data_IF_864232605372
#
_entry.id   IF_864232605372
#
_cell.length_a   1.000
_cell.length_b   1.000
_cell.length_c   1.000
_cell.angle_alpha   90.00
_cell.angle_beta   90.00
_cell.angle_gamma   90.00
#
_symmetry.space_group_name_H-M   'P 1'
#
loop_
_entity.id
_entity.type
_entity.pdbx_description
1 polymer ?
#
# COMPACT_ATOMS: atom_id res chain seq x y z
N UNK A 1 5.00 -9.96 23.38
CA UNK A 1 5.82 -10.85 21.83
C UNK A 1 6.22 -11.77 22.27
N UNK A 2 7.22 -12.10 23.37
CA UNK A 2 7.54 -13.30 23.74
C UNK A 2 6.94 -14.43 23.82
N UNK A 3 5.54 -14.08 24.57
CA UNK A 3 4.68 -15.62 24.89
C UNK A 3 4.02 -15.74 23.18
N UNK A 4 3.64 -14.69 22.33
CA UNK A 4 2.56 -14.95 21.03
C UNK A 4 4.39 -15.71 20.22
N UNK A 5 5.23 -15.25 20.07
CA UNK A 5 6.81 -16.17 19.76
C UNK A 5 6.82 -17.45 19.83
N UNK A 6 6.62 -17.68 21.14
CA UNK A 6 6.81 -19.17 21.90
C UNK A 6 5.44 -19.86 21.66
N UNK A 7 4.34 -19.14 21.41
CA UNK A 7 2.76 -20.00 20.51
C UNK A 7 2.96 -20.05 19.13
N UNK A 8 4.05 -19.57 18.23
CA UNK A 8 4.16 -20.01 17.04
C UNK A 8 4.31 -18.67 16.33
N UNK A 9 3.88 -17.57 16.69
CA UNK A 9 4.15 -16.09 15.87
C UNK A 9 5.42 -15.72 15.16
N UNK A 10 5.24 -15.88 14.18
CA UNK A 10 6.81 -15.76 12.93
C UNK A 10 6.32 -14.46 12.45
N UNK A 11 5.59 -13.81 11.65
CA UNK A 11 5.87 -12.68 10.97
C UNK A 11 4.47 -11.87 11.65
N UNK A 12 4.53 -10.27 11.18
CA UNK A 12 3.88 -9.67 12.23
C UNK A 12 3.94 -8.28 10.70
N UNK A 13 2.83 -7.93 10.50
CA UNK A 13 2.94 -6.72 9.61
C UNK A 13 2.30 -5.15 10.87
N UNK A 14 3.46 -4.41 10.76
CA UNK A 14 3.33 -3.35 11.75
C UNK A 14 3.04 -1.85 10.47
N UNK A 15 1.74 -1.42 11.25
CA UNK A 15 1.21 -0.27 10.97
C UNK A 15 2.34 0.88 10.99
N UNK A 16 2.74 1.73 10.15
CA UNK A 16 3.49 3.01 10.58
C UNK A 16 3.41 3.94 9.58
N UNK A 17 2.73 5.11 9.72
CA UNK A 17 1.37 5.85 8.87
C UNK A 17 2.74 6.87 8.39
N UNK A 18 3.40 7.49 9.25
CA UNK A 18 4.44 8.72 9.07
C UNK A 18 5.46 8.41 10.40
N UNK A 19 6.59 9.12 9.58
CA UNK A 19 8.09 9.36 10.53
C UNK A 19 7.71 10.18 11.25
N UNK A 20 6.83 11.00 10.99
CA UNK A 20 6.56 12.13 12.38
C UNK A 20 5.68 11.51 13.07
N UNK A 21 6.25 11.27 15.10
CA UNK A 21 5.30 10.99 15.87
C UNK A 21 3.39 11.83 15.63
N UNK A 22 3.60 12.77 15.75
CA UNK A 22 1.96 13.68 16.34
C UNK A 22 1.10 13.23 14.51
N UNK A 23 2.08 13.33 13.47
CA UNK A 23 1.00 13.20 12.25
C UNK A 23 0.72 11.81 12.30
N UNK A 24 1.39 10.67 12.84
CA UNK A 24 1.25 9.19 13.36
C UNK A 24 -0.21 8.61 13.95
N UNK A 25 0.22 9.11 15.61
CA UNK A 25 -0.64 9.66 16.43
C UNK A 25 -2.05 10.37 16.20
N UNK A 26 -1.91 11.21 15.31
CA UNK A 26 -3.14 11.64 14.92
C UNK A 26 -3.99 10.81 13.77
N UNK A 27 -3.86 10.46 13.00
CA UNK A 27 -3.94 9.84 12.01
C UNK A 27 -5.15 7.90 12.74
N UNK A 28 -3.57 7.42 13.59
CA UNK A 28 -4.25 6.34 14.32
C UNK A 28 -5.40 6.50 15.76
N UNK A 29 -5.23 7.64 16.04
CA UNK A 29 -6.42 8.66 17.18
C UNK A 29 -6.02 7.78 18.75
N UNK A 30 -4.40 7.74 18.69
CA UNK A 30 -4.20 6.85 19.80
C UNK A 30 -2.48 7.75 19.98
N UNK A 31 -2.79 8.77 20.81
CA UNK A 31 -1.35 8.98 21.48
C UNK A 31 -0.42 8.00 21.70
N UNK A 32 0.80 8.24 21.43
CA UNK A 32 2.61 7.36 21.43
C UNK A 32 2.07 6.17 21.16
N UNK A 33 1.09 6.22 19.86
CA UNK A 33 1.19 5.05 19.05
C UNK A 33 2.44 4.75 18.25
N UNK A 34 2.56 5.73 17.77
CA UNK A 34 4.23 5.88 16.41
C UNK A 34 5.54 5.00 17.81
N UNK A 35 5.41 5.74 18.96
CA UNK A 35 6.84 5.27 19.92
C UNK A 35 6.14 3.33 20.23
N UNK A 36 5.16 2.88 20.05
CA UNK A 36 4.54 1.90 20.63
C UNK A 36 4.91 0.75 19.61
N UNK A 37 4.73 1.41 18.23
CA UNK A 37 4.65 0.97 16.55
C UNK A 37 6.74 0.52 16.57
N UNK A 38 6.89 1.82 16.81
CA UNK A 38 8.66 1.81 16.53
C UNK A 38 9.28 0.63 17.46
N UNK A 39 8.80 0.89 19.32
CA UNK A 39 9.46 -0.16 19.86
C UNK A 39 9.16 -1.82 19.33
N UNK A 40 7.70 -1.99 18.80
CA UNK A 40 7.82 -3.13 18.34
C UNK A 40 8.53 -3.94 17.47
N UNK A 41 8.42 -2.49 16.57
CA UNK A 41 9.34 -3.07 15.51
C UNK A 41 11.30 -3.41 16.02
N UNK A 42 11.50 -2.58 17.01
CA UNK A 42 12.91 -2.54 17.53
C UNK A 42 13.09 -4.11 18.07
N UNK A 43 12.28 -4.61 18.99
CA UNK A 43 11.90 -5.92 19.61
C UNK A 43 11.74 -6.53 18.41
N UNK A 44 11.27 -6.67 17.18
CA UNK A 44 10.72 -7.78 16.74
C UNK A 44 12.33 -7.91 16.07
N UNK A 45 13.04 -6.65 15.61
CA UNK A 45 14.42 -6.70 15.20
C UNK A 45 15.89 -7.46 16.08
N UNK A 46 15.02 -7.25 17.40
CA UNK A 46 16.27 -8.08 18.03
C UNK A 46 15.86 -9.67 18.68
N UNK A 47 14.55 -9.83 17.90
CA UNK A 47 13.92 -10.97 18.39
C UNK A 47 14.59 -11.97 16.55
N UNK A 48 15.21 -13.12 16.73
CA UNK A 48 15.58 -13.90 15.39
C UNK A 48 14.36 -14.89 15.04
N UNK A 49 13.31 -14.96 15.77
CA UNK A 49 12.13 -15.74 16.11
C UNK A 49 11.23 -15.25 14.43
N UNK A 50 11.30 -13.75 14.70
CA UNK A 50 10.61 -12.78 14.54
C UNK A 50 10.62 -12.58 12.98
N UNK A 51 9.91 -11.94 12.18
CA UNK A 51 10.04 -11.31 10.99
C UNK A 51 9.25 -10.07 10.85
N UNK A 52 9.14 -9.05 10.43
CA UNK A 52 7.71 -7.94 10.03
C UNK A 52 7.73 -7.25 8.68
N UNK A 53 6.82 -6.44 8.48
CA UNK A 53 6.61 -6.11 7.15
C UNK A 53 6.49 -4.73 7.76
N UNK A 54 6.22 -3.63 6.75
CA UNK A 54 5.77 -2.32 7.81
C UNK A 54 4.19 -1.86 6.41
N UNK A 55 3.14 -2.11 7.02
CA UNK A 55 2.66 -0.87 6.27
C UNK A 55 2.17 0.44 6.09
N UNK A 56 2.20 1.14 5.58
CA UNK A 56 2.06 2.58 5.29
C UNK A 56 0.85 2.70 4.60
N UNK A 57 -0.09 3.38 5.13
CA UNK A 57 -1.36 3.96 4.52
C UNK A 57 -0.86 5.12 4.21
N UNK A 58 -1.35 5.60 2.76
CA UNK A 58 -1.06 6.71 1.79
C UNK A 58 -2.67 7.54 2.55
N UNK A 59 -2.38 8.75 2.89
CA UNK A 59 -3.54 9.67 3.13
C UNK A 59 -2.61 11.13 3.27
N UNK A 60 -4.03 12.06 3.06
CA UNK A 60 -3.76 13.60 3.02
C UNK A 60 -2.29 14.00 3.76
N UNK A 61 -2.26 13.23 4.55
CA UNK A 61 -1.06 13.89 5.46
C UNK A 61 0.55 13.43 5.63
N UNK A 62 0.45 12.42 5.19
CA UNK A 62 1.69 11.93 4.64
C UNK A 62 2.01 11.75 2.94
N UNK A 63 1.02 11.87 1.96
CA UNK A 63 1.31 12.13 0.78
C UNK A 63 2.62 12.78 -0.26
N UNK A 64 2.66 13.56 0.41
CA UNK A 64 4.25 14.45 0.18
C UNK A 64 5.36 14.12 0.85
N UNK A 65 5.33 12.57 2.08
CA UNK A 65 6.43 12.96 2.33
C UNK A 65 6.68 11.52 2.78
N UNK A 66 6.44 10.73 1.77
CA UNK A 66 6.58 8.67 1.72
C UNK A 66 7.82 8.15 1.94
N UNK A 67 8.72 9.29 1.57
CA UNK A 67 10.43 9.07 1.08
C UNK A 67 10.63 9.42 2.18
N UNK A 68 10.26 10.13 3.36
CA UNK A 68 10.68 10.17 4.58
C UNK A 68 10.69 9.20 5.97
N UNK A 69 9.54 8.23 5.45
CA UNK A 69 8.82 7.19 6.06
C UNK A 69 10.23 5.83 5.72
N UNK A 70 10.33 5.94 4.38
CA UNK A 70 11.14 4.89 3.80
C UNK A 70 12.33 5.07 4.97
N UNK A 71 12.68 6.32 4.62
CA UNK A 71 14.26 6.50 5.62
C UNK A 71 14.01 6.29 6.72
N UNK A 72 13.17 6.92 7.04
CA UNK A 72 13.01 6.61 9.03
C UNK A 72 13.38 5.07 9.22
N UNK A 73 12.28 4.11 8.57
CA UNK A 73 12.23 2.71 8.24
C UNK A 73 13.83 2.09 8.18
N UNK A 74 14.68 2.50 7.00
CA UNK A 74 15.70 2.02 6.33
C UNK A 74 16.99 2.39 7.71
N UNK A 75 16.59 3.34 8.22
CA UNK A 75 17.59 4.00 9.46
C UNK A 75 17.36 3.29 10.64
N UNK A 76 16.30 3.05 11.09
CA UNK A 76 16.12 2.48 12.35
C UNK A 76 15.88 1.16 12.58
N UNK A 77 15.17 0.51 11.68
CA UNK A 77 14.53 -0.92 11.47
C UNK A 77 15.08 -1.95 10.59
N UNK A 78 17.03 -1.71 10.43
CA UNK A 78 17.74 -2.79 9.47
C UNK A 78 17.01 -4.29 9.09
N UNK A 79 15.73 -4.67 9.80
CA UNK A 79 15.43 -6.26 9.64
C UNK A 79 14.19 -6.07 8.94
N UNK A 80 13.35 -4.81 8.97
CA UNK A 80 12.18 -4.57 7.95
C UNK A 80 12.82 -5.19 6.25
N UNK A 81 12.12 -5.67 5.96
CA UNK A 81 12.61 -6.98 4.17
C UNK A 81 11.31 -5.62 3.44
N UNK A 82 10.52 -5.81 3.76
CA UNK A 82 9.40 -5.60 2.94
C UNK A 82 8.53 -4.55 3.48
N UNK A 83 8.13 -3.41 2.47
CA UNK A 83 6.86 -2.47 2.99
C UNK A 83 5.51 -2.68 1.89
N UNK A 84 4.38 -2.22 2.10
CA UNK A 84 3.10 -2.30 1.98
C UNK A 84 3.00 -0.88 1.58
N UNK A 85 2.58 0.05 0.57
CA UNK A 85 2.12 1.17 0.38
C UNK A 85 0.50 0.59 0.48
N UNK A 86 -0.70 1.17 1.22
CA UNK A 86 -1.83 1.48 0.89
C UNK A 86 -2.57 2.40 0.71
N UNK A 87 -3.10 2.56 -0.47
CA UNK A 87 -3.57 3.67 -0.81
C UNK A 87 -5.24 3.59 -0.46
N UNK A 88 -5.47 4.74 0.70
CA UNK A 88 -6.78 4.50 1.31
C UNK A 88 -8.31 4.34 0.67
N UNK A 89 -8.85 2.94 0.78
CA UNK A 89 -9.82 3.00 0.41
C UNK A 89 -11.04 3.40 1.04
N UNK A 90 -11.68 4.30 -0.41
CA UNK A 90 -12.46 5.69 -0.09
C UNK A 90 -14.10 4.66 0.27
N UNK A 91 -14.29 3.78 0.13
CA UNK A 91 -15.64 3.08 1.01
C UNK A 91 -15.23 2.62 2.44
N UNK A 92 -14.49 2.58 3.07
CA UNK A 92 -14.07 2.30 4.26
C UNK A 92 -15.20 3.47 5.30
N UNK A 93 -15.68 3.01 6.22
CA UNK A 93 -16.23 3.28 7.09
C UNK A 93 -15.70 4.81 7.58
N UNK A 94 -14.54 4.47 8.26
CA UNK A 94 -13.98 5.98 8.82
C UNK A 94 -13.45 6.85 7.64
N UNK A 95 -13.09 6.17 6.49
CA UNK A 95 -12.72 7.25 5.30
C UNK A 95 -14.20 8.32 4.80
N UNK A 96 -15.66 7.71 5.02
CA UNK A 96 -16.79 8.04 4.44
C UNK A 96 -16.74 9.18 5.38
N UNK A 97 -16.47 8.78 6.54
CA UNK A 97 -17.11 9.95 8.14
C UNK A 97 -15.86 10.98 8.04
N UNK A 98 -14.96 11.06 6.88
CA UNK A 98 -13.65 11.67 7.24
C UNK A 98 -12.91 11.64 6.22
N UNK A 99 -13.83 12.53 4.62
CA UNK A 99 -13.25 12.52 3.20
C UNK A 99 -11.97 13.64 3.02
N UNK A 100 -11.74 13.99 4.11
CA UNK A 100 -10.86 15.01 3.97
C UNK A 100 -9.40 14.22 4.53
N UNK A 101 -9.33 13.03 4.86
CA UNK A 101 -8.21 12.13 4.48
C UNK A 101 -7.44 11.65 3.54
N UNK A 102 -8.70 11.74 2.41
CA UNK A 102 -8.35 11.13 0.73
C UNK A 102 -7.24 11.72 0.61
N UNK A 103 -6.16 11.52 0.17
CA UNK A 103 -4.86 12.08 -0.95
C UNK A 103 -5.56 12.40 -2.63
N UNK A 104 -5.37 13.54 -3.00
CA UNK A 104 -5.06 13.94 -4.96
C UNK A 104 -3.96 12.95 -4.96
N UNK A 105 -4.24 12.23 -6.14
CA UNK A 105 -3.75 11.41 -7.16
C UNK A 105 -2.07 12.32 -6.68
N UNK A 106 -1.89 13.40 -7.26
CA UNK A 106 -1.00 14.58 -7.89
C UNK A 106 -0.22 14.32 -6.30
N UNK A 107 -0.76 14.86 -5.38
CA UNK A 107 0.05 14.81 -4.50
C UNK A 107 0.74 13.99 -3.85
N UNK A 108 0.62 12.34 -4.38
CA UNK A 108 0.86 11.27 -3.69
C UNK A 108 2.47 10.80 -4.80
N UNK A 109 2.42 11.37 -6.60
CA UNK A 109 3.28 10.77 -7.02
C UNK A 109 4.79 11.32 -7.05
N UNK A 110 4.85 12.31 -6.97
CA UNK A 110 6.61 12.31 -6.43
C UNK A 110 6.96 11.85 -5.40
N UNK A 111 6.28 11.77 -4.03
CA UNK A 111 6.20 11.61 -3.26
C UNK A 111 6.95 10.08 -3.19
N UNK A 112 5.83 8.89 -3.86
CA UNK A 112 5.73 7.90 -3.84
C UNK A 112 7.21 7.05 -5.15
N UNK A 113 7.20 7.70 -6.09
CA UNK A 113 8.48 7.77 -6.75
C UNK A 113 10.08 7.76 -5.78
N UNK A 114 9.67 8.91 -5.21
CA UNK A 114 10.72 8.93 -4.24
C UNK A 114 11.18 8.38 -3.65
N UNK A 115 9.84 7.71 -2.33
CA UNK A 115 10.05 6.58 -1.90
C UNK A 115 10.31 4.75 -2.42
N UNK A 116 10.11 4.70 -3.64
CA UNK A 116 10.17 3.42 -4.52
C UNK A 116 11.54 3.80 -4.55
N UNK A 117 12.32 4.51 -5.02
CA UNK A 117 13.74 4.70 -5.50
C UNK A 117 14.47 4.26 -3.88
N UNK A 118 14.01 4.83 -3.59
CA UNK A 118 15.02 5.07 -1.89
C UNK A 118 14.81 3.43 -1.30
N UNK A 119 13.74 2.64 -1.50
CA UNK A 119 12.95 1.37 -1.27
C UNK A 119 14.51 0.69 -1.76
N UNK A 120 14.29 0.30 -3.32
CA UNK A 120 15.41 0.03 -4.26
C UNK A 120 16.82 -0.27 -4.10
N UNK A 121 16.76 0.92 -3.68
CA UNK A 121 18.59 1.33 -3.80
C UNK A 121 19.02 0.75 -1.73
N UNK A 122 17.79 0.58 -1.02
CA UNK A 122 18.17 0.04 0.34
C UNK A 122 17.75 -1.27 0.07
N UNK A 123 17.64 -1.92 -0.76
CA UNK A 123 17.20 -4.03 -0.84
C UNK A 123 16.23 -3.82 0.04
N UNK A 124 15.05 -3.05 -0.41
CA UNK A 124 13.69 -3.08 0.80
C UNK A 124 12.87 -3.60 -0.58
N UNK A 125 11.92 -5.13 -0.67
CA UNK A 125 11.25 -5.07 -1.03
C UNK A 125 9.91 -4.42 -1.28
N UNK A 126 8.97 -4.18 -2.26
CA UNK A 126 8.10 -3.44 -1.37
C UNK A 126 6.50 -3.78 -2.40
N UNK A 127 5.51 -3.64 -1.98
CA UNK A 127 4.24 -3.50 -2.70
C UNK A 127 3.39 -2.07 -2.72
N UNK A 128 2.70 -2.17 -3.72
CA UNK A 128 1.39 -0.65 -3.64
C UNK A 128 -0.08 -1.30 -3.75
N UNK A 129 -0.85 -0.72 -3.21
CA UNK A 129 -1.81 -1.18 -3.26
C UNK A 129 -2.85 0.36 -3.95
N UNK A 130 -3.75 0.28 -4.43
CA UNK A 130 -5.04 0.94 -4.78
C UNK A 130 -4.45 2.09 -6.02
N UNK A 131 -2.93 1.91 -6.12
CA UNK A 131 -2.09 2.98 -6.86
C UNK A 131 -2.71 2.84 -8.55
N UNK A 132 -3.34 3.66 -9.35
CA UNK A 132 -3.42 3.65 -10.53
C UNK A 132 -1.89 3.49 -11.22
N UNK A 133 -1.88 2.53 -11.99
CA UNK A 133 -0.17 2.46 -12.64
C UNK A 133 0.29 3.84 -13.12
N UNK A 134 -0.87 4.75 -13.75
CA UNK A 134 -0.16 6.06 -14.14
C UNK A 134 0.82 6.80 -13.41
N UNK A 135 0.88 6.66 -12.01
CA UNK A 135 1.54 7.04 -10.61
C UNK A 135 2.22 6.32 -10.59
N UNK A 136 2.49 4.93 -11.24
CA UNK A 136 3.42 4.15 -10.54
C UNK A 136 4.07 3.24 -11.78
N UNK A 137 4.29 4.34 -12.95
CA UNK A 137 4.44 3.31 -14.12
C UNK A 137 5.81 2.59 -14.53
N UNK A 138 6.92 3.36 -13.55
CA UNK A 138 8.32 2.24 -13.59
C UNK A 138 8.02 1.10 -12.68
N UNK A 139 7.35 0.98 -11.05
CA UNK A 139 7.15 0.20 -11.16
C UNK A 139 5.78 -0.62 -11.01
N UNK A 140 5.25 -0.84 -11.97
CA UNK A 140 3.79 -1.39 -12.51
C UNK A 140 3.96 -2.77 -11.41
N UNK A 141 4.80 -3.75 -12.00
CA UNK A 141 4.97 -4.81 -11.44
C UNK A 141 5.15 -4.77 -10.42
N UNK A 142 5.32 -3.90 -9.11
CA UNK A 142 4.80 -4.12 -7.65
C UNK A 142 3.35 -3.48 -7.36
N UNK A 143 2.38 -3.52 -8.42
CA UNK A 143 1.13 -3.33 -8.17
C UNK A 143 0.48 -4.54 -7.39
N UNK A 144 -0.53 -4.29 -6.62
CA UNK A 144 -0.94 -5.53 -6.07
C UNK A 144 -2.10 -5.78 -6.87
N UNK A 145 -2.80 -5.03 -7.33
CA UNK A 145 -3.84 -5.37 -8.06
C UNK A 145 -3.06 -5.85 -9.54
N UNK A 146 -2.22 -5.14 -10.34
CA UNK A 146 -1.70 -5.99 -11.46
C UNK A 146 -1.16 -7.33 -11.22
N UNK A 147 -0.27 -7.53 -10.11
CA UNK A 147 0.47 -8.79 -9.81
C UNK A 147 -0.91 -10.29 -10.08
N UNK A 148 -1.63 -9.73 -9.44
CA UNK A 148 -3.38 -10.21 -9.26
C UNK A 148 -4.04 -10.61 -10.76
N UNK A 149 -4.09 -9.36 -11.16
CA UNK A 149 -4.65 -9.75 -12.53
C UNK A 149 -3.66 -10.26 -13.55
N UNK A 150 -2.27 -10.50 -13.56
CA UNK A 150 -0.99 -11.30 -13.94
C UNK A 150 -1.69 -12.75 -13.60
N UNK A 151 -1.37 -12.79 -12.67
CA UNK A 151 -1.42 -14.41 -12.26
C UNK A 151 -2.84 -15.04 -12.00
N UNK A 152 -3.86 -14.53 -12.31
CA UNK A 152 -5.44 -14.81 -12.48
C UNK A 152 -5.58 -15.24 -11.01
N UNK A 153 -5.08 -14.87 -9.74
CA UNK A 153 -5.39 -14.99 -8.51
C UNK A 153 -6.66 -14.40 -8.15
N UNK A 154 -7.26 -15.71 -7.72
CA UNK A 154 -8.65 -15.28 -7.38
C UNK A 154 -8.90 -15.29 -5.60
N UNK A 155 -8.75 -14.31 -4.63
CA UNK A 155 -8.72 -14.32 -3.22
C UNK A 155 -10.01 -14.18 -2.28
N UNK A 156 -10.42 -15.12 -1.96
CA UNK A 156 -12.02 -15.11 -0.74
C UNK A 156 -11.04 -14.29 -0.11
N UNK A 157 -11.99 -13.41 0.83
CA UNK A 157 -11.63 -12.53 1.92
C UNK A 157 -12.97 -12.68 3.03
N UNK A 158 -12.49 -13.29 3.93
CA UNK A 158 -13.63 -13.79 5.08
C UNK A 158 -13.76 -12.67 5.83
N UNK A 159 -14.72 -11.88 6.04
CA UNK A 159 -14.64 -10.48 6.98
C UNK A 159 -15.43 -11.40 8.10
N UNK A 160 -14.76 -11.26 9.48
CA UNK A 160 -15.92 -11.74 10.60
C UNK A 160 -16.19 -10.23 11.26
N UNK A 161 -17.51 -9.77 11.11
CA UNK A 161 -17.89 -8.44 11.49
C UNK A 161 -19.08 -9.10 12.72
N UNK A 162 -19.73 -8.14 13.34
CA UNK A 162 -20.99 -8.19 14.51
C UNK A 162 -21.77 -8.94 14.07
N UNK A 163 -21.64 -9.29 12.86
CA UNK A 163 -23.27 -9.71 12.12
C UNK A 163 -23.06 -11.79 11.87
N UNK A 164 -21.40 -11.59 12.19
CA UNK A 164 -21.37 -13.10 11.53
C UNK A 164 -20.18 -13.08 10.24
N UNK A 165 -19.42 -13.98 9.55
CA UNK A 165 -18.72 -14.03 8.32
C UNK A 165 -19.46 -13.44 7.33
N UNK A 166 -18.79 -12.32 6.61
CA UNK A 166 -19.01 -12.10 5.47
C UNK A 166 -18.41 -12.65 4.40
N UNK A 167 -18.75 -13.39 3.27
CA UNK A 167 -17.46 -14.05 1.97
C UNK A 167 -17.75 -12.37 1.39
N UNK A 168 -16.60 -11.84 1.27
CA UNK A 168 -15.93 -11.15 -0.50
C UNK A 168 -15.64 -11.79 -1.49
N UNK A 169 -16.22 -11.79 -2.62
CA UNK A 169 -15.47 -12.48 -3.51
C UNK A 169 -14.48 -11.72 -4.64
N UNK A 170 -13.49 -12.22 -4.62
CA UNK A 170 -11.93 -11.09 -5.18
C UNK A 170 -12.31 -10.18 -6.42
N UNK A 171 -13.19 -10.39 -6.65
CA UNK A 171 -14.19 -9.69 -8.28
C UNK A 171 -12.99 -8.08 -8.32
N UNK A 172 -13.38 -7.82 -6.48
CA UNK A 172 -12.66 -6.81 -6.04
C UNK A 172 -11.49 -5.77 -6.57
N UNK A 173 -10.76 -6.19 -7.46
CA UNK A 173 -9.44 -5.32 -7.81
C UNK A 173 -9.32 -4.83 -9.31
N UNK A 174 -10.50 -4.08 -9.60
CA UNK A 174 -11.01 -3.85 -10.73
C UNK A 174 -11.58 -2.30 -10.23
N UNK A 175 -11.61 -1.23 -10.20
CA UNK A 175 -12.21 -0.02 -10.03
C UNK A 175 -12.18 0.73 -11.07
N UNK A 176 -13.02 1.77 -10.95
CA UNK A 176 -13.32 2.23 -11.98
C UNK A 176 -12.55 3.13 -13.11
N UNK A 177 -12.78 3.05 -14.38
CA UNK A 177 -11.78 3.46 -15.24
C UNK A 177 -12.76 4.89 -16.40
N UNK A 178 -11.58 5.46 -16.57
CA UNK A 178 -11.85 6.83 -17.58
C UNK A 178 -11.77 7.07 -19.01
N UNK A 179 -12.52 7.58 -19.34
CA UNK A 179 -12.22 7.55 -21.07
C UNK A 179 -10.66 7.82 -21.44
N UNK A 180 -9.88 8.45 -20.59
CA UNK A 180 -8.28 8.48 -20.97
C UNK A 180 -8.07 6.92 -20.50
N UNK A 181 -8.15 5.80 -20.07
CA UNK A 181 -7.97 4.97 -19.68
C UNK A 181 -8.06 3.92 -21.19
N UNK A 182 -9.44 4.38 -21.83
CA UNK A 182 -9.34 3.41 -23.41
C UNK A 182 -8.05 3.43 -24.10
N UNK A 183 -7.36 4.94 -24.21
CA UNK A 183 -5.97 4.95 -24.86
C UNK A 183 -4.94 4.20 -24.40
N UNK A 184 -5.21 4.07 -22.50
CA UNK A 184 -4.12 3.42 -21.98
C UNK A 184 -3.68 1.97 -22.50
N UNK A 185 -2.51 1.89 -22.53
CA UNK A 185 -1.79 0.14 -23.45
C UNK A 185 -1.35 -0.64 -22.17
N UNK A 186 -1.65 -0.25 -21.38
CA UNK A 186 -1.82 -1.32 -19.63
C UNK A 186 -2.98 -1.53 -19.38
N UNK A 187 -4.39 -0.99 -19.80
CA UNK A 187 -5.75 -0.51 -18.85
C UNK A 187 -5.81 -2.08 -18.35
N UNK A 188 -5.47 -3.07 -18.88
CA UNK A 188 -6.46 -4.30 -19.07
C UNK A 188 -5.55 -5.21 -17.81
N UNK A 189 -4.38 -4.70 -17.38
CA UNK A 189 -3.27 -4.73 -16.52
C UNK A 189 -3.79 -3.53 -15.12
N UNK A 190 -4.21 -2.62 -15.55
CA UNK A 190 -4.29 -1.72 -14.21
C UNK A 190 -5.88 -1.76 -13.46
N UNK A 191 -5.60 -1.73 -12.02
CA UNK A 191 -6.72 -1.88 -11.42
C UNK A 191 -7.83 -0.78 -11.15
N UNK A 192 -7.35 0.52 -12.00
CA UNK A 192 -8.19 1.82 -11.88
C UNK A 192 -8.58 2.62 -10.91
N UNK A 193 -9.33 3.20 -10.95
CA UNK A 193 -9.02 4.43 -9.39
C UNK A 193 -10.38 3.83 -8.62
N UNK A 194 -10.12 3.94 -6.96
CA UNK A 194 -10.84 3.47 -6.11
C UNK A 194 -12.22 4.31 -5.92
N UNK A 195 -13.40 4.21 -5.94
CA UNK A 195 -13.76 5.35 -5.55
C UNK A 195 -14.50 6.35 -7.20
N UNK A 196 -14.00 6.49 -7.80
CA UNK A 196 -14.32 6.84 -9.08
C UNK A 196 -15.48 7.49 -9.21
N UNK A 197 -16.03 8.89 -9.51
CA UNK A 197 -17.43 9.06 -9.22
C UNK A 197 -18.09 9.39 -7.88
N UNK A 198 -17.79 9.02 -7.16
CA UNK A 198 -18.13 9.18 -5.81
C UNK A 198 -17.19 9.73 -5.27
N UNK A 199 -15.70 9.38 -4.86
CA UNK A 199 -14.87 10.31 -3.76
C UNK A 199 -14.10 10.73 -4.25
N UNK A 200 -13.90 10.83 -5.73
CA UNK A 200 -11.92 10.86 -6.57
C UNK A 200 -12.54 11.58 -7.96
N UNK A 201 -12.27 11.72 -8.29
CA UNK A 201 -12.16 13.07 -10.03
C UNK A 201 -11.45 12.11 -10.51
N UNK A 202 -12.08 11.42 -11.58
CA UNK A 202 -11.12 10.97 -12.74
C UNK A 202 -10.23 11.73 -13.81
N UNK A 203 -10.67 12.77 -13.23
CA UNK A 203 -9.79 13.43 -14.32
C UNK A 203 -8.22 14.02 -14.28
N UNK A 204 -8.15 12.90 -12.76
CA UNK A 204 -6.40 12.93 -12.52
C UNK A 204 -5.87 11.90 -13.40
N UNK A 205 -6.58 10.74 -13.69
CA UNK A 205 -6.26 9.87 -14.67
C UNK A 205 -5.78 10.20 -16.36
N UNK A 206 -4.33 9.56 -16.40
CA UNK A 206 -3.71 9.73 -17.86
C UNK A 206 -3.24 8.44 -18.21
N UNK A 207 -3.34 8.20 -19.65
CA UNK A 207 -2.75 7.16 -20.46
C UNK A 207 -1.52 6.49 -20.21
N UNK A 208 -1.14 5.65 -20.11
CA UNK A 208 0.28 5.40 -20.52
C UNK A 208 0.59 4.04 -21.53
N UNK A 209 2.05 4.62 -22.40
CA UNK A 209 1.99 4.06 -23.50
C UNK A 209 3.03 2.66 -23.62
N UNK A 210 2.97 1.89 -22.46
CA UNK A 210 4.27 0.82 -22.22
C UNK A 210 3.76 -0.18 -22.87
N UNK A 211 4.98 -1.05 -22.77
CA UNK A 211 4.27 -3.03 -23.21
C UNK A 211 3.76 -3.43 -22.31
N UNK A 212 2.41 -3.87 -22.21
CA UNK A 212 1.73 -4.96 -21.34
C UNK A 212 2.92 -6.26 -21.12
N UNK A 213 3.05 -6.95 -21.67
CA UNK A 213 4.20 -7.56 -22.25
C UNK A 213 5.47 -7.73 -20.77
N UNK A 214 5.77 -6.78 -20.57
CA UNK A 214 6.87 -6.49 -20.24
C UNK A 214 6.96 -6.48 -19.27
N UNK A 215 5.91 -5.81 -18.38
CA UNK A 215 5.53 -6.15 -17.52
C UNK A 215 4.90 -6.82 -16.59
N UNK A 216 4.23 -8.27 -17.59
CA UNK A 216 3.78 -9.07 -17.45
C UNK A 216 4.61 -10.52 -17.01
N UNK A 217 5.60 -10.00 -18.11
CA UNK A 217 7.11 -11.24 -17.94
C UNK A 217 8.19 -10.79 -16.68
N UNK A 218 8.00 -9.33 -16.09
CA UNK A 218 8.38 -9.36 -15.25
C UNK A 218 8.00 -9.75 -13.98
N UNK A 219 6.30 -9.41 -13.72
CA UNK A 219 6.05 -10.52 -12.62
C UNK A 219 6.46 -11.89 -12.52
N UNK A 220 5.96 -12.59 -13.76
CA UNK A 220 6.18 -14.11 -13.89
C UNK A 220 7.57 -14.52 -13.35
N UNK A 221 8.62 -13.78 -13.72
CA UNK A 221 9.57 -14.03 -13.65
C UNK A 221 10.50 -13.84 -12.00
N UNK A 222 9.34 -13.27 -11.16
CA UNK A 222 9.79 -12.88 -10.03
C UNK A 222 9.78 -13.86 -8.90
N UNK A 223 9.36 -15.16 -9.48
CA UNK A 223 8.82 -16.26 -8.47
C UNK A 223 10.37 -17.42 -7.95
#
# INVERSE_FOLDING_TARGET
LDELASAGLKHLHVSLYSHDPEVHDALARNPGSHARAARTLERIGADRRLTSDVNCVIHRYNARSLDAVVGFVVERFPRVRHLVFNFLDSRMNRVAENPDTLPRLADVELSLARALRLAEASDLTFRVERVPLCYMAEWAHCSTETRKLVKGEERIIHFLDAKGMVRQESGAFVHGKTAACQACRVSALCGGLDGLGETRDGAELYPLFMDPEAIAKRIQGDE
#
